data_IF_273227944165
#
_entry.id   IF_273227944165
#
_cell.length_a   1.000
_cell.length_b   1.000
_cell.length_c   1.000
_cell.angle_alpha   90.00
_cell.angle_beta   90.00
_cell.angle_gamma   90.00
#
_symmetry.space_group_name_H-M   'P 1'
#
loop_
_entity.id
_entity.type
_entity.pdbx_description
1 polymer ?
#
# COMPACT_ATOMS: atom_id res chain seq x y z
N UNK A 1 9.74 5.14 -13.87
CA UNK A 1 8.45 5.24 -13.07
C UNK A 1 7.65 5.87 -13.81
N UNK A 2 7.93 7.11 -14.69
CA UNK A 2 6.40 7.91 -15.17
C UNK A 2 6.71 7.59 -16.43
N UNK A 3 7.05 6.68 -16.89
CA UNK A 3 6.94 5.87 -18.64
C UNK A 3 5.90 4.79 -18.18
N UNK A 4 6.34 3.33 -16.83
CA UNK A 4 5.48 2.59 -16.29
C UNK A 4 3.84 2.90 -15.93
N UNK A 5 4.14 3.92 -15.14
CA UNK A 5 2.81 4.59 -14.82
C UNK A 5 1.89 5.40 -15.69
N UNK A 6 2.52 5.60 -16.49
CA UNK A 6 1.61 6.35 -17.86
C UNK A 6 1.28 5.12 -18.78
N UNK A 7 1.92 4.08 -19.22
CA UNK A 7 1.33 2.95 -19.37
C UNK A 7 0.35 2.10 -18.95
N UNK A 8 0.16 2.07 -17.77
CA UNK A 8 -0.61 1.50 -16.58
C UNK A 8 -1.88 2.18 -16.74
N UNK A 9 -1.56 3.81 -16.58
CA UNK A 9 -2.91 4.71 -17.01
C UNK A 9 -3.52 4.48 -18.08
N UNK A 10 -2.97 4.50 -19.20
CA UNK A 10 -3.11 4.21 -20.42
C UNK A 10 -4.31 2.83 -20.89
N UNK A 11 -3.93 1.77 -19.48
CA UNK A 11 -3.82 0.44 -20.43
C UNK A 11 -5.43 0.86 -19.59
N UNK A 12 -5.68 1.27 -18.47
CA UNK A 12 -7.12 1.02 -17.61
C UNK A 12 -7.95 2.35 -18.67
N UNK A 13 -7.34 3.22 -18.70
CA UNK A 13 -8.36 4.44 -19.18
C UNK A 13 -8.78 3.64 -20.51
N UNK A 14 -8.16 3.08 -21.37
CA UNK A 14 -8.67 2.74 -22.81
C UNK A 14 -10.04 1.30 -22.58
N UNK A 15 -10.45 1.48 -21.54
CA UNK A 15 -11.22 0.05 -21.10
C UNK A 15 -12.54 0.88 -20.31
N UNK A 16 -12.22 2.48 -20.11
CA UNK A 16 -13.13 3.24 -19.65
C UNK A 16 -13.25 3.57 -18.05
N UNK A 17 -12.02 2.91 -17.92
CA UNK A 17 -11.97 3.32 -15.86
C UNK A 17 -11.24 4.21 -15.64
N UNK A 18 -11.63 5.29 -14.84
CA UNK A 18 -10.51 6.28 -14.37
C UNK A 18 -9.45 5.54 -13.24
N UNK A 19 -8.51 6.31 -13.92
CA UNK A 19 -7.06 6.31 -12.74
C UNK A 19 -6.80 6.96 -11.89
N UNK A 20 -6.09 6.98 -10.91
CA UNK A 20 -5.93 7.66 -9.49
C UNK A 20 -4.43 7.67 -9.02
N UNK A 21 -3.75 7.99 -9.84
CA UNK A 21 -2.17 8.22 -9.25
C UNK A 21 -2.64 8.81 -7.60
N UNK A 22 -1.11 8.19 -6.81
CA UNK A 22 -1.37 8.84 -5.73
C UNK A 22 -0.07 8.08 -5.26
N UNK A 23 0.56 8.83 -4.16
CA UNK A 23 -0.03 10.16 -3.41
C UNK A 23 0.49 11.62 -4.19
N UNK A 24 -0.31 12.27 -4.53
CA UNK A 24 0.05 13.69 -5.00
C UNK A 24 0.77 14.86 -3.51
N UNK A 25 2.17 15.07 -3.94
CA UNK A 25 2.56 16.27 -2.84
C UNK A 25 3.59 15.71 -2.19
N UNK A 26 4.64 14.48 -2.54
CA UNK A 26 6.11 14.06 -1.98
C UNK A 26 5.30 13.51 -1.09
N UNK A 27 4.87 12.22 -1.06
CA UNK A 27 4.65 11.24 -0.41
C UNK A 27 5.42 10.64 0.27
N UNK A 28 6.17 10.04 -0.63
CA UNK A 28 7.52 9.14 -0.47
C UNK A 28 8.56 9.86 0.08
N UNK A 29 8.58 11.53 0.75
CA UNK A 29 9.78 11.91 1.24
C UNK A 29 9.66 12.50 2.59
N UNK A 30 8.88 12.47 3.58
CA UNK A 30 8.41 12.53 4.90
C UNK A 30 10.01 12.66 5.56
N UNK A 31 10.16 13.90 6.41
CA UNK A 31 11.17 13.96 7.20
C UNK A 31 11.13 12.49 8.28
N UNK A 32 12.01 11.92 8.57
CA UNK A 32 12.32 10.62 9.24
C UNK A 32 11.73 9.48 8.78
N UNK A 33 11.12 9.51 7.55
CA UNK A 33 10.24 8.30 7.08
C UNK A 33 8.89 8.55 7.20
N UNK A 34 8.48 9.24 8.25
CA UNK A 34 6.88 8.80 9.60
C UNK A 34 6.06 9.33 8.06
N UNK A 35 5.23 8.47 7.98
CA UNK A 35 4.19 8.89 7.22
C UNK A 35 3.11 10.43 7.85
N UNK A 36 2.33 11.11 6.83
CA UNK A 36 2.22 12.35 7.20
C UNK A 36 2.59 13.59 7.66
N UNK A 37 3.89 13.23 7.78
CA UNK A 37 5.05 14.55 8.43
C UNK A 37 5.42 15.48 7.52
N UNK A 38 5.84 16.44 7.31
CA UNK A 38 6.24 17.61 6.73
C UNK A 38 7.20 16.85 5.54
N UNK A 39 7.68 17.31 4.58
CA UNK A 39 8.67 16.97 3.25
C UNK A 39 9.54 18.37 3.48
N UNK A 40 10.81 17.62 3.71
CA UNK A 40 11.84 18.71 3.77
C UNK A 40 12.50 18.84 2.63
N UNK A 41 11.65 18.84 1.36
CA UNK A 41 12.58 19.11 -0.17
C UNK A 41 12.39 20.67 -0.31
N UNK A 42 13.28 21.00 -1.27
CA UNK A 42 13.22 22.43 -1.89
C UNK A 42 12.38 22.05 -3.24
N UNK A 43 11.44 23.70 -3.21
CA UNK A 43 10.71 23.67 -4.16
C UNK A 43 11.31 23.08 -5.90
N UNK A 44 12.44 23.54 -5.92
CA UNK A 44 13.48 22.70 -7.10
C UNK A 44 13.05 20.85 -7.27
N UNK A 45 13.44 20.48 -6.13
CA UNK A 45 13.63 19.04 -5.84
C UNK A 45 12.45 18.62 -5.89
N UNK A 46 11.09 19.16 -5.20
CA UNK A 46 9.73 18.42 -5.51
C UNK A 46 8.75 19.33 -6.82
N UNK A 47 9.76 19.97 -7.77
CA UNK A 47 9.19 20.00 -9.22
C UNK A 47 9.85 18.90 -9.92
N UNK A 48 11.19 18.63 -9.43
CA UNK A 48 12.26 18.00 -10.75
C UNK A 48 12.56 16.11 -10.46
N UNK A 49 11.49 16.33 -9.18
CA UNK A 49 11.93 14.66 -8.63
C UNK A 49 10.07 13.87 -8.67
N UNK A 50 9.70 14.19 -7.52
CA UNK A 50 8.43 14.08 -6.91
C UNK A 50 7.26 14.59 -7.74
N UNK A 51 6.97 15.67 -8.42
CA UNK A 51 6.11 16.24 -9.15
C UNK A 51 5.90 15.65 -10.38
N UNK A 52 7.47 14.91 -10.75
CA UNK A 52 7.55 14.81 -12.19
C UNK A 52 6.37 13.39 -12.77
N UNK A 53 5.97 12.30 -12.28
CA UNK A 53 5.31 11.21 -12.41
C UNK A 53 3.90 11.86 -12.62
N UNK A 54 3.32 12.85 -12.04
CA UNK A 54 2.48 13.02 -11.76
C UNK A 54 2.30 13.93 -13.03
N UNK A 55 2.71 14.89 -13.23
CA UNK A 55 3.27 15.88 -14.86
C UNK A 55 2.73 14.95 -15.31
N UNK A 56 3.88 13.84 -15.35
CA UNK A 56 3.73 13.02 -16.94
C UNK A 56 2.38 12.32 -17.15
N UNK A 57 2.02 11.92 -15.87
CA UNK A 57 0.30 11.36 -15.99
C UNK A 57 -0.92 12.48 -16.40
N UNK A 58 -0.48 13.23 -16.28
CA UNK A 58 -1.53 14.60 -16.52
C UNK A 58 -1.35 14.47 -18.11
N UNK A 59 -0.36 14.92 -18.49
CA UNK A 59 -0.29 16.14 -19.71
C UNK A 59 0.31 14.95 -20.67
N UNK A 60 0.51 13.64 -20.71
CA UNK A 60 0.65 12.89 -21.64
C UNK A 60 -0.48 11.33 -21.46
N UNK A 61 -0.33 11.61 -20.52
CA UNK A 61 -1.74 10.50 -20.38
C UNK A 61 -3.60 10.71 -20.04
N UNK A 62 -4.07 12.10 -19.78
CA UNK A 62 -4.83 12.69 -19.82
C UNK A 62 -6.12 12.11 -18.26
N UNK A 63 -4.54 12.16 -17.52
CA UNK A 63 -4.85 11.34 -16.07
C UNK A 63 -6.60 12.47 -15.42
N UNK A 64 -7.84 11.89 -15.34
CA UNK A 64 -8.90 12.26 -14.80
C UNK A 64 -8.97 12.44 -13.37
N UNK A 65 -8.53 11.70 -12.43
CA UNK A 65 -8.43 11.85 -10.83
C UNK A 65 -6.56 11.94 -10.70
N UNK A 66 -6.79 12.35 -9.03
CA UNK A 66 -5.61 12.21 -8.90
C UNK A 66 -6.05 11.92 -7.51
N UNK A 67 -5.08 12.04 -6.36
CA UNK A 67 -4.93 11.37 -4.82
C UNK A 67 -4.56 12.39 -4.42
N UNK A 68 -4.24 13.30 -3.56
CA UNK A 68 -3.64 14.10 -2.81
C UNK A 68 -2.60 13.07 -1.57
N UNK A 69 -1.87 13.59 -1.31
CA UNK A 69 -0.87 13.40 0.30
C UNK A 69 -1.23 13.84 1.40
N UNK A 70 -0.95 13.18 2.44
CA UNK A 70 -1.49 13.29 4.14
C UNK A 70 -0.23 14.60 4.04
N UNK A 71 0.83 14.44 3.96
CA UNK A 71 2.15 15.25 3.69
C UNK A 71 1.80 16.93 4.17
N UNK A 72 2.57 17.70 4.88
CA UNK A 72 2.89 19.21 4.83
C UNK A 72 4.02 19.26 3.89
N UNK A 73 3.55 20.33 3.09
CA UNK A 73 4.95 20.65 2.33
C UNK A 73 5.16 22.60 2.79
N UNK A 74 6.68 22.50 3.45
CA UNK A 74 6.44 24.00 3.40
C UNK A 74 5.87 24.63 4.58
N UNK A 75 5.22 23.19 5.17
CA UNK A 75 4.61 23.79 6.41
C UNK A 75 3.28 24.15 6.30
N UNK A 76 2.73 23.79 5.03
CA UNK A 76 1.09 23.77 4.68
C UNK A 76 0.98 21.81 4.44
N UNK A 77 0.04 21.46 4.94
CA UNK A 77 -0.78 20.48 4.78
C UNK A 77 -1.41 20.12 3.13
N UNK A 78 -1.11 19.35 2.11
CA UNK A 78 -1.48 19.43 1.39
C UNK A 78 -3.21 19.61 0.54
N UNK A 79 -3.67 18.63 1.87
CA UNK A 79 -4.72 19.00 2.03
C UNK A 79 -5.63 19.75 1.88
N UNK A 80 -4.73 21.40 2.10
CA UNK A 80 -5.14 23.15 2.17
C UNK A 80 -4.59 23.49 1.17
N UNK A 81 -3.39 22.88 0.39
CA UNK A 81 -2.47 23.77 -0.14
C UNK A 81 -2.66 24.11 -1.58
N UNK A 82 -3.35 25.43 -1.81
CA UNK A 82 -3.59 26.40 -3.05
C UNK A 82 -2.32 26.21 -3.86
N UNK A 83 -1.38 26.44 -3.72
CA UNK A 83 0.07 25.95 -4.35
C UNK A 83 0.09 25.29 -4.98
N UNK A 84 -0.01 23.54 -4.36
CA UNK A 84 0.17 22.51 -5.32
C UNK A 84 -0.97 21.91 -6.03
N UNK A 85 -2.24 21.92 -5.12
CA UNK A 85 -3.36 21.38 -6.10
C UNK A 85 -4.34 22.73 -7.02
N UNK A 86 -3.63 23.76 -7.00
CA UNK A 86 -4.76 25.10 -7.83
C UNK A 86 -3.60 25.58 -8.65
N UNK A 87 -2.28 26.36 -8.26
CA UNK A 87 -1.49 26.93 -8.92
C UNK A 87 -0.45 25.78 -9.62
N UNK A 88 -0.07 24.74 -9.39
CA UNK A 88 0.90 24.17 -9.77
C UNK A 88 -0.12 22.86 -10.92
N UNK A 89 -0.88 22.08 -10.19
CA UNK A 89 -1.44 21.20 -10.66
C UNK A 89 -2.28 21.65 -11.76
N UNK A 90 -3.48 22.85 -11.39
CA UNK A 90 -4.27 23.57 -12.32
C UNK A 90 -4.32 24.32 -13.40
N UNK A 91 -3.24 25.59 -12.50
CA UNK A 91 -2.94 26.02 -14.17
C UNK A 91 -1.56 25.92 -14.33
N UNK A 92 -0.57 25.53 -14.16
CA UNK A 92 0.44 25.23 -14.77
C UNK A 92 0.70 23.75 -15.96
N UNK A 93 -0.41 22.75 -15.35
CA UNK A 93 -0.56 21.70 -15.64
C UNK A 93 -1.50 21.25 -16.59
N UNK A 94 -2.46 22.33 -16.27
CA UNK A 94 -3.83 21.96 -17.60
C UNK A 94 -4.58 20.87 -16.76
N UNK A 95 -4.46 20.50 -15.63
CA UNK A 95 -5.06 19.51 -14.32
C UNK A 95 -6.95 19.93 -15.02
N UNK A 96 -7.53 19.17 -15.58
CA UNK A 96 -9.19 19.40 -15.42
C UNK A 96 -10.03 18.24 -14.92
N UNK A 97 -9.26 17.36 -13.95
CA UNK A 97 -10.13 16.26 -13.73
C UNK A 97 -10.73 16.77 -12.38
N UNK A 98 -10.94 15.80 -11.54
CA UNK A 98 -11.33 16.01 -10.04
C UNK A 98 -9.87 15.15 -8.77
N UNK A 99 -9.79 16.29 -7.66
CA UNK A 99 -9.25 15.42 -6.51
C UNK A 99 -9.96 14.65 -5.66
N UNK A 100 -9.25 14.15 -5.42
CA UNK A 100 -9.86 13.40 -4.31
C UNK A 100 -8.84 13.06 -2.80
N UNK A 101 -9.26 12.84 -1.51
CA UNK A 101 -8.28 13.08 -0.31
C UNK A 101 -7.97 11.91 0.07
N UNK A 102 -7.16 11.93 0.14
CA UNK A 102 -6.42 9.90 1.38
C UNK A 102 -7.43 10.34 2.14
N UNK A 103 -7.35 8.90 2.85
CA UNK A 103 -8.23 8.41 3.84
C UNK A 103 -8.13 9.42 4.60
N UNK A 104 -9.16 10.14 5.70
CA UNK A 104 -9.42 10.96 6.55
C UNK A 104 -8.54 12.29 6.35
N UNK A 105 -7.86 12.59 5.64
CA UNK A 105 -6.45 13.86 5.18
C UNK A 105 -7.03 14.71 5.38
N UNK A 106 -8.53 15.27 5.01
CA UNK A 106 -9.27 16.68 5.62
C UNK A 106 -9.26 16.52 7.11
N UNK A 107 -9.83 15.47 7.58
CA UNK A 107 -10.23 15.29 9.10
C UNK A 107 -8.94 15.67 9.96
N UNK A 108 -8.08 15.33 9.28
CA UNK A 108 -6.45 15.67 9.76
C UNK A 108 -5.79 16.84 10.30
N UNK A 109 -6.80 17.95 9.41
CA UNK A 109 -6.63 19.52 9.23
C UNK A 109 -6.85 19.82 10.62
N UNK A 110 -8.31 19.23 11.41
CA UNK A 110 -8.36 19.83 12.74
C UNK A 110 -7.52 19.01 13.81
N UNK A 111 -7.13 17.58 14.16
CA UNK A 111 -6.34 16.91 14.56
C UNK A 111 -5.13 16.25 14.43
N UNK A 112 -4.18 15.84 15.34
CA UNK A 112 -3.22 14.33 15.15
C UNK A 112 -2.51 14.64 14.47
N UNK A 113 -1.99 15.73 13.52
CA UNK A 113 -1.05 16.21 12.70
C UNK A 113 -1.24 17.68 12.60
N UNK A 114 -1.83 18.05 11.93
CA UNK A 114 -1.98 19.87 11.47
C UNK A 114 -2.38 20.83 12.21
N UNK A 115 -3.52 20.75 13.10
CA UNK A 115 -4.10 21.59 13.85
C UNK A 115 -4.58 22.85 12.80
N UNK A 116 -4.66 22.85 11.79
CA UNK A 116 -4.67 24.21 10.82
C UNK A 116 -6.16 24.97 11.06
N UNK A 117 -6.63 23.46 11.72
CA UNK A 117 -8.61 24.15 11.08
C UNK A 117 -9.13 23.63 12.92
N UNK A 118 -9.91 24.79 13.25
CA UNK A 118 -10.76 24.56 14.60
C UNK A 118 -11.48 22.97 14.51
N UNK A 119 -12.10 23.15 13.65
CA UNK A 119 -13.11 22.03 13.39
C UNK A 119 -13.85 21.08 12.03
N UNK A 120 -14.90 20.34 11.89
CA UNK A 120 -14.87 19.64 10.60
C UNK A 120 -15.04 20.68 9.16
N UNK A 121 -15.89 21.77 9.82
CA UNK A 121 -16.24 22.64 9.19
C UNK A 121 -15.40 23.56 8.32
N UNK A 122 -14.35 24.13 9.19
CA UNK A 122 -13.25 25.18 8.62
C UNK A 122 -12.37 24.20 8.01
N UNK A 123 -12.22 22.67 8.48
CA UNK A 123 -11.26 22.14 7.70
C UNK A 123 -11.97 21.39 6.16
N UNK A 124 -13.16 21.30 5.62
CA UNK A 124 -13.88 21.17 4.87
C UNK A 124 -13.96 22.49 4.01
N UNK A 125 -13.67 23.62 4.59
CA UNK A 125 -13.95 24.94 4.14
C UNK A 125 -12.07 24.72 3.02
N UNK A 126 -11.17 24.63 4.10
CA UNK A 126 -9.70 24.78 3.95
C UNK A 126 -9.56 24.08 2.54
N UNK A 127 -10.16 22.52 2.46
CA UNK A 127 -10.11 21.53 1.39
C UNK A 127 -11.33 21.76 0.08
N UNK A 128 -12.28 22.44 0.37
CA UNK A 128 -12.93 23.12 -0.92
C UNK A 128 -12.07 23.64 -1.90
N UNK A 129 -11.38 25.12 -0.85
CA UNK A 129 -11.08 26.08 -1.21
C UNK A 129 -9.43 26.14 -1.61
N UNK A 130 -8.85 24.90 -1.76
CA UNK A 130 -7.56 23.38 -2.66
C UNK A 130 -8.31 23.14 -3.30
N UNK A 131 -9.43 22.63 -3.58
CA UNK A 131 -10.36 22.54 -5.22
C UNK A 131 -9.72 20.26 -4.53
N UNK A 132 -10.55 20.18 -3.38
CA UNK A 132 -10.51 18.78 -3.28
C UNK A 132 -12.24 18.32 -3.54
N UNK A 133 -12.61 17.62 -4.62
CA UNK A 133 -13.65 17.70 -4.73
C UNK A 133 -14.23 16.06 -4.26
N UNK A 134 -13.75 15.43 -3.46
CA UNK A 134 -14.33 14.24 -2.61
C UNK A 134 -13.21 13.51 -1.80
N UNK A 135 -14.08 13.58 -0.66
CA UNK A 135 -13.39 12.92 0.45
C UNK A 135 -13.46 11.71 0.58
N UNK A 136 -11.82 10.69 1.54
CA UNK A 136 -12.14 9.12 1.45
C UNK A 136 -11.98 9.72 3.20
N UNK A 137 -13.30 9.30 3.29
CA UNK A 137 -13.43 9.52 4.90
C UNK A 137 -15.05 10.64 5.33
N UNK A 138 -15.06 10.80 6.28
CA UNK A 138 -16.25 11.09 6.97
C UNK A 138 -16.47 12.47 7.45
N UNK A 139 -15.72 13.44 6.56
CA UNK A 139 -15.50 15.12 7.00
C UNK A 139 -16.63 15.69 5.89
N UNK A 140 -16.78 15.49 4.44
CA UNK A 140 -18.02 16.65 3.76
C UNK A 140 -18.86 15.35 4.15
N UNK A 141 -19.20 14.38 4.39
CA UNK A 141 -20.83 13.70 4.89
C UNK A 141 -20.97 13.43 6.65
N UNK A 142 -20.37 14.54 7.03
CA UNK A 142 -20.34 14.94 8.48
C UNK A 142 -22.10 15.86 8.41
N UNK A 143 -22.89 15.40 8.86
CA UNK A 143 -23.98 16.13 9.44
C UNK A 143 -23.60 17.58 10.05
N UNK A 144 -22.49 17.88 10.48
CA UNK A 144 -22.83 19.31 11.11
C UNK A 144 -22.10 20.20 9.60
N UNK A 145 -21.19 19.57 9.01
CA UNK A 145 -20.62 20.22 7.84
C UNK A 145 -21.82 20.22 6.51
N UNK A 146 -22.74 19.08 6.48
CA UNK A 146 -24.08 19.62 5.67
C UNK A 146 -24.93 20.32 6.01
N UNK A 147 -25.18 20.55 7.81
CA UNK A 147 -25.82 21.22 8.05
C UNK A 147 -25.40 22.73 7.80
N UNK A 148 -24.00 23.33 7.65
CA UNK A 148 -23.21 24.30 7.89
C UNK A 148 -23.37 24.29 6.19
N UNK A 149 -23.43 24.03 5.08
CA UNK A 149 -23.72 24.11 3.92
C UNK A 149 -24.89 24.67 4.08
N UNK A 150 -26.22 24.09 4.29
CA UNK A 150 -27.59 24.66 4.12
C UNK A 150 -27.57 25.80 4.99
N UNK A 151 -26.37 26.15 6.07
CA UNK A 151 -27.05 27.77 6.56
C UNK A 151 -25.57 28.46 6.41
N UNK A 152 -25.51 28.05 4.66
CA UNK A 152 -24.42 29.55 4.13
C UNK A 152 -22.89 29.56 5.01
N UNK A 153 -22.18 28.74 5.96
CA UNK A 153 -21.13 28.82 6.10
C UNK A 153 -19.85 28.15 5.76
N UNK A 154 -20.53 27.50 4.67
CA UNK A 154 -19.70 26.25 3.50
C UNK A 154 -19.46 27.46 2.52
N UNK A 155 -18.18 28.04 2.35
CA UNK A 155 -18.26 28.48 0.44
C UNK A 155 -18.89 28.15 -0.31
N UNK A 156 -19.84 28.37 -0.71
CA UNK A 156 -20.69 27.86 -1.78
C UNK A 156 -20.05 28.14 -3.57
N UNK A 157 -19.46 28.67 -3.54
CA UNK A 157 -18.45 29.13 -5.47
C UNK A 157 -17.41 28.29 -4.85
N UNK A 158 -16.86 27.27 -3.96
CA UNK A 158 -16.00 26.61 -3.67
C UNK A 158 -16.37 25.35 -4.00
N UNK A 159 -17.47 25.24 -2.90
CA UNK A 159 -18.29 23.45 -3.30
C UNK A 159 -18.88 23.29 -4.61
N UNK A 160 -19.15 24.81 -5.62
CA UNK A 160 -19.74 24.89 -6.55
C UNK A 160 -18.96 24.21 -8.00
N UNK A 161 -17.26 24.95 -7.26
CA UNK A 161 -16.43 24.72 -8.60
C UNK A 161 -15.89 23.27 -8.35
N UNK A 162 -15.72 22.46 -7.08
CA UNK A 162 -15.33 21.22 -6.93
C UNK A 162 -16.02 20.68 -7.90
N UNK A 163 -17.81 20.35 -7.55
CA UNK A 163 -19.09 19.88 -7.96
C UNK A 163 -18.99 19.69 -9.51
N UNK A 164 -18.16 21.13 -10.12
CA UNK A 164 -17.90 20.98 -11.44
C UNK A 164 -17.24 20.38 -12.01
N UNK A 165 -15.74 20.32 -11.29
CA UNK A 165 -15.22 19.12 -11.38
C UNK A 165 -15.59 18.04 -11.76
N UNK A 166 -15.82 17.13 -10.54
CA UNK A 166 -16.21 15.97 -10.65
C UNK A 166 -17.38 15.95 -11.74
N UNK A 167 -18.60 17.01 -11.63
CA UNK A 167 -19.57 16.05 -12.39
C UNK A 167 -18.93 16.18 -14.11
N UNK A 168 -18.08 17.74 -14.27
CA UNK A 168 -17.53 17.84 -15.87
C UNK A 168 -16.80 16.37 -16.23
N UNK A 169 -15.89 15.75 -15.40
CA UNK A 169 -15.04 14.37 -15.59
C UNK A 169 -16.22 13.26 -16.03
N UNK A 170 -17.53 13.15 -14.90
CA UNK A 170 -18.38 12.27 -15.47
C UNK A 170 -19.30 12.25 -16.87
N UNK A 171 -19.32 13.90 -17.39
CA UNK A 171 -19.93 13.73 -18.77
C UNK A 171 -19.12 13.51 -19.71
N UNK A 172 -17.43 13.95 -19.34
CA UNK A 172 -16.60 14.07 -20.04
C UNK A 172 -16.45 12.24 -20.86
N UNK A 173 -17.07 11.15 -19.85
CA UNK A 173 -16.54 10.23 -19.73
C UNK A 173 -18.02 9.26 -19.79
N UNK A 174 -18.47 10.19 -20.61
CA UNK A 174 -20.40 9.36 -20.37
C UNK A 174 -20.72 8.98 -19.69
N UNK A 175 -20.40 9.05 -18.32
CA UNK A 175 -20.98 7.98 -17.35
C UNK A 175 -22.56 7.89 -17.27
N UNK A 176 -23.49 9.49 -17.32
CA UNK A 176 -24.89 9.58 -17.61
C UNK A 176 -25.48 8.56 -18.42
N UNK A 177 -24.52 8.80 -19.68
CA UNK A 177 -25.31 7.90 -21.02
C UNK A 177 -25.54 6.27 -20.60
N UNK A 178 -24.11 5.84 -20.13
CA UNK A 178 -23.58 4.30 -20.09
C UNK A 178 -24.72 3.58 -18.63
N UNK A 179 -24.89 4.44 -17.65
CA UNK A 179 -25.38 4.06 -16.86
C UNK A 179 -24.90 2.84 -16.02
N UNK A 180 -23.53 3.32 -15.56
CA UNK A 180 -22.54 2.43 -14.81
C UNK A 180 -23.29 1.99 -13.70
N UNK A 181 -24.14 2.54 -13.41
CA UNK A 181 -24.31 2.13 -11.74
C UNK A 181 -25.34 0.74 -11.87
N UNK A 182 -25.65 0.20 -12.67
CA UNK A 182 -26.67 -0.91 -12.95
C UNK A 182 -25.08 -2.63 -12.01
N UNK A 183 -26.31 -3.28 -11.44
CA UNK A 183 -25.06 -4.42 -10.95
C UNK A 183 -24.83 -5.24 -12.03
N UNK A 184 -23.95 -5.87 -11.67
CA UNK A 184 -22.71 -6.49 -13.39
C UNK A 184 -22.89 -7.80 -12.19
N UNK A 185 -23.19 -8.86 -13.07
CA UNK A 185 -23.17 -10.22 -12.95
C UNK A 185 -21.28 -10.03 -12.82
N UNK A 186 -20.60 -10.12 -11.76
CA UNK A 186 -19.46 -10.35 -11.97
C UNK A 186 -18.59 -11.88 -12.29
N UNK A 187 -19.59 -13.16 -11.88
CA UNK A 187 -19.47 -13.81 -13.01
C UNK A 187 -19.53 -14.62 -13.63
N UNK A 188 -20.42 -13.81 -14.40
CA UNK A 188 -20.62 -13.92 -15.86
C UNK A 188 -19.42 -13.01 -16.80
N UNK A 189 -19.47 -12.23 -16.10
CA UNK A 189 -18.68 -10.69 -16.63
C UNK A 189 -17.10 -11.44 -16.81
N UNK A 190 -16.04 -12.05 -15.60
CA UNK A 190 -15.28 -12.77 -15.69
C UNK A 190 -15.41 -13.72 -15.50
N UNK A 191 -15.90 -14.64 -16.27
CA UNK A 191 -16.06 -16.61 -15.65
C UNK A 191 -13.91 -17.07 -15.21
N UNK A 192 -12.97 -16.22 -16.06
CA UNK A 192 -11.77 -16.59 -15.85
C UNK A 192 -11.17 -16.04 -14.42
N UNK A 193 -11.92 -15.55 -13.95
CA UNK A 193 -11.87 -15.13 -11.83
C UNK A 193 -11.22 -15.69 -11.24
N UNK A 194 -9.93 -15.75 -10.58
CA UNK A 194 -9.13 -17.18 -10.00
C UNK A 194 -8.99 -17.95 -10.65
N UNK A 195 -8.89 -18.01 -11.92
CA UNK A 195 -8.45 -19.20 -12.73
C UNK A 195 -7.40 -19.85 -12.48
N UNK A 196 -6.99 -20.89 -13.04
CA UNK A 196 -5.54 -21.26 -12.85
C UNK A 196 -4.39 -20.70 -13.29
N UNK A 197 -4.72 -19.93 -14.73
CA UNK A 197 -3.99 -19.06 -15.36
C UNK A 197 -3.90 -17.62 -14.66
N UNK A 198 -4.75 -17.23 -13.45
CA UNK A 198 -4.46 -16.11 -12.90
C UNK A 198 -3.10 -16.72 -12.00
N UNK A 199 -3.84 -17.76 -11.28
CA UNK A 199 -3.23 -18.58 -10.21
C UNK A 199 -1.58 -18.86 -10.57
N UNK A 200 -1.21 -19.04 -11.96
CA UNK A 200 0.31 -19.26 -12.48
C UNK A 200 0.48 -17.69 -12.75
N UNK A 201 0.06 -17.40 -13.13
CA UNK A 201 0.96 -15.77 -13.13
C UNK A 201 1.08 -15.13 -11.99
N UNK A 202 0.24 -15.49 -11.25
CA UNK A 202 0.66 -14.99 -9.58
C UNK A 202 1.80 -15.39 -9.21
N UNK A 203 1.90 -16.79 -9.28
CA UNK A 203 3.17 -17.73 -8.87
C UNK A 203 4.65 -16.93 -9.74
N UNK A 204 3.96 -16.62 -10.67
CA UNK A 204 5.21 -16.29 -11.78
C UNK A 204 5.83 -15.11 -11.26
N UNK A 205 5.01 -14.36 -10.83
CA UNK A 205 5.66 -12.76 -10.50
C UNK A 205 5.91 -12.66 -9.18
N UNK A 206 5.51 -13.56 -8.11
CA UNK A 206 6.69 -13.73 -7.28
C UNK A 206 7.44 -14.53 -7.15
N UNK A 207 7.77 -15.48 -8.03
CA UNK A 207 9.17 -16.25 -8.66
C UNK A 207 10.37 -14.87 -8.76
N UNK A 208 9.84 -14.23 -9.78
CA UNK A 208 10.89 -13.37 -10.34
C UNK A 208 10.75 -11.94 -9.40
N UNK A 209 9.52 -12.01 -8.25
CA UNK A 209 10.27 -10.95 -6.92
C UNK A 209 11.24 -11.41 -5.92
N UNK A 210 11.48 -12.60 -5.98
CA UNK A 210 12.59 -13.05 -5.23
C UNK A 210 13.83 -12.61 -5.47
N UNK A 211 14.56 -11.99 -4.52
CA UNK A 211 15.86 -11.66 -5.41
C UNK A 211 17.07 -12.43 -4.63
N UNK A 212 17.73 -13.03 -5.27
CA UNK A 212 19.13 -14.26 -4.56
C UNK A 212 19.91 -12.97 -4.21
N UNK A 213 20.48 -12.87 -2.90
CA UNK A 213 21.85 -12.17 -2.39
C UNK A 213 22.60 -12.59 -2.71
N UNK A 214 22.92 -13.82 -2.43
CA UNK A 214 24.29 -14.52 -2.55
C UNK A 214 23.81 -16.32 -2.97
N UNK A 215 24.75 -17.21 -2.97
CA UNK A 215 24.77 -18.36 -3.68
C UNK A 215 26.18 -18.81 -3.57
N UNK A 216 26.58 -18.99 -2.59
CA UNK A 216 27.87 -19.58 -1.55
C UNK A 216 28.07 -21.09 -2.01
N UNK A 217 28.86 -21.50 -2.85
CA UNK A 217 29.84 -22.90 -3.49
C UNK A 217 28.07 -23.43 -4.25
N UNK A 218 27.43 -22.46 -4.63
CA UNK A 218 26.53 -23.52 -5.62
C UNK A 218 25.43 -24.17 -4.89
N UNK A 219 24.90 -24.02 -3.69
CA UNK A 219 23.92 -24.44 -2.51
C UNK A 219 22.78 -24.39 -3.06
N UNK A 220 22.63 -23.08 -4.02
CA UNK A 220 20.72 -23.47 -4.56
C UNK A 220 21.22 -23.26 -5.90
N UNK A 221 19.97 -24.37 -6.41
CA UNK A 221 18.75 -24.45 -5.95
C UNK A 221 19.29 -26.40 -5.29
N UNK A 222 18.41 -26.22 -4.24
CA UNK A 222 18.83 -27.40 -3.33
C UNK A 222 18.73 -28.78 -4.23
N UNK A 223 19.12 -29.84 -3.49
CA UNK A 223 18.68 -31.28 -3.83
C UNK A 223 17.45 -30.97 -3.68
N UNK A 224 16.15 -32.62 -4.76
CA UNK A 224 15.52 -32.65 -4.56
C UNK A 224 15.75 -34.28 -3.67
N UNK A 225 16.65 -34.69 -3.31
CA UNK A 225 17.43 -36.24 -2.93
C UNK A 225 17.42 -35.80 -1.33
N UNK A 226 17.48 -34.59 -0.65
CA UNK A 226 17.84 -34.61 0.36
C UNK A 226 17.21 -35.44 1.28
N UNK A 227 17.19 -35.78 2.45
CA UNK A 227 16.49 -36.47 3.44
C UNK A 227 15.92 -36.17 4.85
N UNK A 228 17.01 -34.97 5.02
CA UNK A 228 16.25 -33.98 5.82
C UNK A 228 16.45 -32.93 5.68
N UNK A 229 15.11 -31.78 5.85
CA UNK A 229 15.23 -30.13 5.81
C UNK A 229 14.51 -29.90 6.57
N UNK A 230 15.18 -29.07 7.63
CA UNK A 230 14.26 -28.39 8.60
C UNK A 230 14.19 -27.34 8.12
N UNK A 231 13.02 -26.24 8.22
CA UNK A 231 12.19 -25.30 8.08
C UNK A 231 11.93 -24.25 9.18
N UNK A 232 12.94 -23.40 10.05
CA UNK A 232 12.79 -22.90 11.14
C UNK A 232 12.39 -21.59 10.61
N UNK A 233 12.11 -20.62 11.90
CA UNK A 233 11.53 -19.20 11.95
C UNK A 233 10.05 -19.11 11.79
N UNK A 234 10.22 -17.83 12.16
CA UNK A 234 8.49 -16.96 12.97
C UNK A 234 7.70 -17.24 11.28
N UNK A 235 8.62 -16.88 10.01
CA UNK A 235 7.87 -16.98 8.91
C UNK A 235 7.90 -18.26 7.97
N UNK A 236 7.86 -19.18 9.01
CA UNK A 236 8.17 -20.65 7.95
C UNK A 236 6.90 -21.30 7.77
N UNK A 237 5.86 -21.06 8.43
CA UNK A 237 4.35 -21.47 8.37
C UNK A 237 3.22 -20.30 8.76
N UNK A 238 3.60 -19.19 8.36
CA UNK A 238 3.42 -18.21 9.02
C UNK A 238 2.42 -17.65 7.76
N UNK A 239 1.47 -16.79 7.49
CA UNK A 239 1.04 -16.47 5.64
C UNK A 239 0.60 -15.01 6.69
N UNK A 240 1.56 -14.30 5.30
CA UNK A 240 2.02 -13.17 5.48
C UNK A 240 1.70 -12.03 4.29
N UNK A 241 0.62 -11.98 3.96
CA UNK A 241 -0.38 -11.47 2.86
C UNK A 241 0.37 -9.94 2.62
N UNK A 242 0.42 -9.48 3.63
CA UNK A 242 0.71 -7.86 3.77
C UNK A 242 -0.39 -6.98 4.40
N UNK A 243 -0.34 -6.02 4.29
CA UNK A 243 -0.98 -4.62 4.62
C UNK A 243 -2.01 -4.86 3.45
N UNK A 244 -3.67 -3.91 3.61
CA UNK A 244 -4.57 -3.99 2.21
C UNK A 244 -4.98 -5.32 1.46
N UNK A 245 -4.57 -6.45 2.26
CA UNK A 245 -5.11 -7.93 0.91
C UNK A 245 -6.49 -7.62 1.79
N UNK A 246 -7.31 -8.16 0.74
CA UNK A 246 -8.51 -8.38 1.23
C UNK A 246 -8.38 -10.00 1.77
N UNK A 247 -9.88 -10.16 2.81
CA UNK A 247 -9.99 -11.22 2.96
C UNK A 247 -10.05 -12.03 1.81
N UNK A 248 -9.20 -13.08 2.21
CA UNK A 248 -9.14 -14.01 1.27
C UNK A 248 -9.76 -15.78 1.03
N UNK A 249 -9.70 -15.97 0.25
CA UNK A 249 -10.69 -17.68 0.02
C UNK A 249 -9.90 -18.45 0.99
N UNK A 250 -10.72 -19.90 1.54
CA UNK A 250 -9.62 -20.73 2.32
C UNK A 250 -8.63 -21.77 1.49
N UNK A 251 -7.27 -21.51 1.99
CA UNK A 251 -6.15 -22.52 0.71
C UNK A 251 -5.83 -21.49 -0.25
N UNK A 252 -6.03 -20.14 -0.56
CA UNK A 252 -5.62 -19.15 -1.49
C UNK A 252 -3.99 -18.84 -1.00
N UNK A 253 -3.65 -19.17 0.30
CA UNK A 253 -2.25 -18.51 0.50
C UNK A 253 -1.80 -20.06 1.37
N UNK A 254 -0.52 -19.86 0.74
CA UNK A 254 0.42 -21.07 1.26
C UNK A 254 1.40 -20.73 1.79
N UNK A 255 1.97 -21.30 2.96
CA UNK A 255 3.09 -20.73 3.97
C UNK A 255 4.29 -21.33 3.44
N UNK A 256 5.41 -20.96 3.47
CA UNK A 256 7.36 -21.50 2.85
C UNK A 256 7.02 -22.93 3.37
N UNK A 257 6.65 -23.36 4.51
CA UNK A 257 6.51 -24.64 5.05
C UNK A 257 5.54 -25.60 3.91
N UNK A 258 5.03 -25.18 4.06
CA UNK A 258 3.87 -25.86 3.23
C UNK A 258 3.98 -25.89 1.82
N UNK A 259 4.56 -25.09 0.84
CA UNK A 259 5.53 -24.66 -0.42
C UNK A 259 6.13 -25.77 -0.83
N UNK A 260 7.34 -25.89 0.54
CA UNK A 260 8.48 -26.72 0.86
C UNK A 260 7.98 -28.49 0.87
N UNK A 261 6.89 -28.51 1.67
CA UNK A 261 6.60 -29.87 1.65
C UNK A 261 5.85 -30.30 0.35
N UNK A 262 5.08 -29.20 -0.38
CA UNK A 262 4.38 -29.69 -2.11
C UNK A 262 5.92 -29.99 -2.96
N UNK A 263 7.12 -29.68 -2.47
CA UNK A 263 7.96 -29.64 -3.74
C UNK A 263 8.96 -30.85 -3.66
N UNK A 264 9.01 -31.45 -2.14
CA UNK A 264 10.12 -32.54 -1.87
C UNK A 264 9.71 -33.62 -2.32
N UNK A 265 10.16 -35.11 -2.56
CA UNK A 265 9.80 -36.23 -2.63
C UNK A 265 9.00 -36.61 -0.79
N UNK A 266 8.19 -38.05 -1.32
CA UNK A 266 7.90 -38.68 -0.15
C UNK A 266 8.96 -39.08 0.90
N UNK A 267 10.15 -39.32 0.66
CA UNK A 267 11.42 -39.54 1.23
C UNK A 267 12.02 -38.58 1.78
N UNK A 268 11.94 -37.53 1.42
CA UNK A 268 12.56 -36.26 2.37
C UNK A 268 11.52 -36.08 3.50
N UNK A 269 12.08 -36.03 5.24
CA UNK A 269 11.55 -35.79 6.14
C UNK A 269 11.93 -34.05 5.64
N UNK A 270 10.71 -33.56 6.58
CA UNK A 270 10.48 -31.96 6.60
C UNK A 270 10.12 -31.89 7.93
N UNK A 271 11.07 -31.35 8.84
CA UNK A 271 11.24 -30.81 10.18
C UNK A 271 10.59 -29.28 10.08
N UNK A 272 9.62 -28.92 11.41
CA UNK A 272 9.36 -27.45 11.35
C UNK A 272 9.66 -27.08 12.89
N UNK A 273 10.30 -25.83 13.34
CA UNK A 273 9.99 -25.15 14.82
C UNK A 273 10.36 -23.85 14.06
N UNK A 274 9.16 -23.18 14.99
CA UNK A 274 8.94 -21.73 14.98
C UNK A 274 10.31 -21.11 15.40
N UNK A 275 10.64 -21.39 16.33
CA UNK A 275 11.81 -21.25 17.00
C UNK A 275 11.92 -19.89 17.97
N UNK A 276 11.48 -18.83 17.17
CA UNK A 276 10.63 -17.51 18.37
C UNK A 276 9.80 -16.88 17.76
N UNK A 277 8.95 -15.99 17.98
CA UNK A 277 7.95 -15.33 17.50
C UNK A 277 8.67 -13.35 17.01
N UNK A 278 7.40 -13.17 16.09
CA UNK A 278 8.16 -11.97 15.11
C UNK A 278 8.13 -11.04 16.64
N UNK A 279 7.41 -10.30 17.52
CA UNK A 279 7.69 -9.78 17.79
C UNK A 279 7.73 -9.63 19.38
N UNK A 280 7.02 -10.99 19.92
CA UNK A 280 7.42 -11.16 21.34
C UNK A 280 8.33 -11.80 22.35
N UNK A 281 9.61 -11.21 22.55
CA UNK A 281 10.63 -11.66 23.28
C UNK A 281 10.50 -12.65 24.15
N UNK A 282 9.22 -13.06 24.54
CA UNK A 282 9.02 -14.07 25.85
C UNK A 282 8.32 -15.31 24.88
N UNK A 283 8.19 -15.79 23.68
CA UNK A 283 7.26 -16.40 22.89
C UNK A 283 8.94 -17.08 22.30
N UNK A 284 9.46 -17.96 22.93
CA UNK A 284 10.84 -18.70 22.60
C UNK A 284 10.89 -20.12 22.18
N UNK A 285 11.60 -20.90 21.64
CA UNK A 285 11.54 -22.56 21.44
C UNK A 285 12.90 -22.58 20.81
N UNK A 286 13.82 -21.67 21.18
CA UNK A 286 15.32 -21.90 19.71
C UNK A 286 15.82 -22.80 20.45
N UNK A 287 15.93 -23.76 21.53
CA UNK A 287 16.78 -25.11 21.70
C UNK A 287 15.67 -26.10 20.67
N UNK A 288 14.26 -26.43 20.54
CA UNK A 288 14.11 -26.85 19.58
C UNK A 288 14.41 -26.80 18.02
N UNK A 289 14.13 -25.38 17.99
CA UNK A 289 15.28 -25.28 16.63
C UNK A 289 16.45 -25.37 16.28
N UNK A 290 17.11 -25.34 17.07
CA UNK A 290 18.75 -26.10 16.94
C UNK A 290 18.70 -27.30 17.15
N UNK A 291 17.70 -27.75 17.99
CA UNK A 291 17.78 -29.48 17.87
C UNK A 291 17.51 -29.94 16.28
N UNK A 292 16.19 -29.61 16.02
CA UNK A 292 15.63 -29.79 14.04
C UNK A 292 16.89 -29.15 13.07
N UNK A 293 18.02 -28.43 13.38
CA UNK A 293 18.80 -28.03 12.73
C UNK A 293 19.82 -28.34 12.51
N UNK A 294 20.30 -29.59 14.07
CA UNK A 294 21.31 -30.59 14.16
C UNK A 294 20.89 -32.13 13.71
N UNK A 295 19.37 -32.20 13.14
CA UNK A 295 19.08 -33.41 12.78
C UNK A 295 18.95 -33.36 11.31
N UNK A 296 19.54 -32.08 10.05
CA UNK A 296 19.01 -31.95 8.89
C UNK A 296 20.09 -31.54 8.06
N UNK A 297 19.84 -32.04 7.09
CA UNK A 297 21.07 -32.26 5.73
C UNK A 297 21.14 -30.82 5.26
N UNK A 298 19.71 -30.01 5.58
CA UNK A 298 19.86 -28.59 4.91
C UNK A 298 18.96 -27.87 6.30
N UNK A 299 19.42 -26.60 6.61
CA UNK A 299 18.42 -25.65 6.80
C UNK A 299 17.87 -24.57 6.30
N UNK A 300 16.60 -23.88 6.38
CA UNK A 300 15.85 -22.59 5.44
C UNK A 300 15.05 -21.91 6.37
N UNK A 301 15.74 -21.20 6.88
CA UNK A 301 15.26 -20.10 8.14
C UNK A 301 14.33 -18.90 7.24
N UNK A 302 13.45 -18.90 7.71
CA UNK A 302 12.54 -17.66 7.15
C UNK A 302 12.28 -16.63 8.27
N UNK A 303 12.92 -15.53 8.09
CA UNK A 303 13.21 -14.44 9.60
C UNK A 303 12.65 -13.02 8.23
N UNK A 304 12.31 -12.02 9.39
CA UNK A 304 11.97 -10.70 8.65
C UNK A 304 11.02 -10.27 9.75
N UNK A 305 10.37 -9.12 8.83
CA UNK A 305 9.20 -8.52 9.00
C UNK A 305 7.81 -8.71 9.24
N UNK A 306 7.16 -8.65 9.50
CA UNK A 306 5.43 -8.71 9.21
C UNK A 306 4.80 -7.51 9.77
N UNK A 307 3.68 -7.66 8.87
CA UNK A 307 2.59 -6.32 9.02
C UNK A 307 1.47 -7.18 9.38
N UNK A 308 0.47 -6.61 9.51
CA UNK A 308 -0.94 -6.38 10.03
C UNK A 308 -1.97 -6.77 8.60
N UNK A 309 -2.32 -7.51 8.94
CA UNK A 309 -3.23 -8.07 7.26
C UNK A 309 -4.99 -8.36 8.19
N UNK A 310 -5.69 -7.91 6.98
CA UNK A 310 -6.75 -7.96 7.35
C UNK A 310 -7.47 -9.46 7.06
N UNK A 311 -6.74 -10.24 5.68
CA UNK A 311 -7.01 -11.42 5.47
C UNK A 311 -6.86 -12.38 6.67
N UNK A 312 -5.70 -12.43 7.10
CA UNK A 312 -5.66 -13.15 8.51
C UNK A 312 -5.89 -13.07 9.73
N UNK A 313 -6.48 -11.72 9.49
CA UNK A 313 -6.79 -11.28 10.86
C UNK A 313 -5.60 -11.01 12.01
N UNK A 314 -4.08 -10.54 11.55
CA UNK A 314 -3.27 -10.58 12.17
C UNK A 314 -2.69 -9.35 12.35
N UNK A 315 -2.82 -8.57 14.02
CA UNK A 315 -2.58 -7.62 14.49
C UNK A 315 -0.58 -7.12 14.93
N UNK A 316 -0.33 -8.50 14.71
CA UNK A 316 1.44 -8.27 15.31
C UNK A 316 2.20 -7.29 13.61
N UNK A 317 2.76 -6.24 14.07
CA UNK A 317 3.63 -5.69 13.57
C UNK A 317 4.61 -5.15 13.69
N UNK A 318 6.30 -5.09 12.56
CA UNK A 318 7.25 -4.55 13.11
C UNK A 318 7.12 -3.51 11.62
N UNK A 319 6.26 -3.72 10.43
CA UNK A 319 6.51 -2.79 9.65
C UNK A 319 4.93 -2.64 9.28
N UNK A 320 4.46 -1.59 7.95
CA UNK A 320 3.69 -1.52 7.20
C UNK A 320 3.15 0.25 7.60
N UNK A 321 1.85 0.27 7.21
CA UNK A 321 1.42 1.71 6.89
C UNK A 321 1.54 2.37 8.78
N UNK A 322 1.79 3.16 8.73
CA UNK A 322 1.84 4.22 10.59
C UNK A 322 2.92 3.03 11.30
N UNK A 323 3.76 2.31 10.61
CA UNK A 323 4.78 1.66 11.91
C UNK A 323 5.93 1.58 11.56
N UNK A 324 6.83 2.48 12.35
CA UNK A 324 8.09 2.66 11.59
C UNK A 324 8.87 2.00 12.30
N UNK A 325 10.22 1.39 11.52
CA UNK A 325 10.92 0.71 12.33
C UNK A 325 11.81 1.64 12.19
N UNK A 326 12.81 1.55 13.68
CA UNK A 326 13.86 2.80 14.29
C UNK A 326 15.17 1.78 13.94
N UNK A 327 15.14 0.61 13.38
CA UNK A 327 16.44 0.05 13.28
C UNK A 327 16.54 -1.37 11.45
N UNK A 328 17.77 -1.70 11.13
CA UNK A 328 17.63 -2.73 10.11
C UNK A 328 17.84 -3.61 10.42
N UNK A 329 18.14 -3.93 12.13
CA UNK A 329 17.91 -5.49 12.63
C UNK A 329 16.76 -6.55 12.67
N UNK A 330 17.04 -7.44 12.65
CA UNK A 330 15.55 -8.55 12.84
C UNK A 330 14.88 -8.52 14.27
N UNK A 331 13.63 -7.87 14.08
CA UNK A 331 12.76 -7.90 15.41
C UNK A 331 12.69 -9.13 16.14
N UNK A 332 12.64 -9.09 17.70
CA UNK A 332 12.16 -9.91 18.62
C UNK A 332 13.28 -10.97 18.16
N UNK A 333 13.37 -12.15 18.90
CA UNK A 333 14.44 -12.87 19.26
C UNK A 333 15.05 -13.59 17.87
N UNK A 334 14.38 -12.74 16.81
CA UNK A 334 14.80 -13.73 15.41
C UNK A 334 16.81 -14.16 15.27
N UNK A 335 17.33 -12.68 15.89
CA UNK A 335 18.71 -12.45 15.46
C UNK A 335 19.31 -13.76 16.41
N UNK A 336 18.83 -13.86 17.27
CA UNK A 336 19.40 -14.76 18.64
C UNK A 336 19.38 -16.74 17.86
N UNK A 337 17.86 -17.01 17.23
CA UNK A 337 17.33 -17.85 16.83
C UNK A 337 18.33 -18.13 15.81
N UNK A 338 18.65 -16.99 14.55
CA UNK A 338 19.66 -17.39 13.85
C UNK A 338 21.28 -17.88 13.88
N UNK A 339 21.96 -17.08 14.76
CA UNK A 339 22.83 -17.15 15.87
C UNK A 339 23.46 -18.77 15.92
N UNK A 340 22.14 -19.03 17.06
CA UNK A 340 21.87 -19.76 17.65
C UNK A 340 21.82 -21.51 16.31
N UNK A 341 21.48 -21.29 15.41
CA UNK A 341 20.90 -22.33 14.76
C UNK A 341 22.44 -22.33 13.42
N UNK A 342 23.06 -21.28 13.25
CA UNK A 342 24.29 -21.03 12.34
C UNK A 342 25.32 -21.74 13.35
N UNK A 343 25.19 -21.96 14.61
CA UNK A 343 26.78 -22.83 15.56
C UNK A 343 26.08 -24.69 15.26
N UNK A 344 25.04 -24.49 14.45
CA UNK A 344 24.99 -26.60 14.65
C UNK A 344 26.34 -26.69 13.42
#
# INVERSE_FOLDING_TARGET
>A
MSQIGGAWIKGYQSRGLFTTPKHFGGHGAPLGGRDSHDIGLSEREMREIHLVPFRHAIRNYDCQSLMMAYSDYMGVPVAKSKELLQQILRQEWGFNGFIVSDCGAIGNLTARKHYTAKDKIEAANQALAAGIATNCGDTYNNKEVIQAAKDGRINMEDLDNVCRTMLGTMFRNELFEKNPCKPLDWKKIYPGWNSDSHKEMARQAARESIVMLENKDNLLPLSKTLRTIAVLGPGADDLQPGDYTPKLLPGQLKSVLTGIKGAVGKQTKVLYEQGCDFTNPDETNIPKAVKAASQSDVVIMVLGDCSTSEATNDVRKTCGENNDWATLILPGKQQELLEAVCAT
#
